data_IF_786461110219
#
_entry.id   IF_786461110219
#
_cell.length_a   1.000
_cell.length_b   1.000
_cell.length_c   1.000
_cell.angle_alpha   90.00
_cell.angle_beta   90.00
_cell.angle_gamma   90.00
#
_symmetry.space_group_name_H-M   'P 1'
#
loop_
_entity.id
_entity.type
_entity.pdbx_description
1 polymer ?
#
# COMPACT_ATOMS: atom_id res chain seq x y z
N UNK A 1 -3.60 3.74 10.39
CA UNK A 1 -3.85 5.06 10.25
C UNK A 1 -5.04 5.49 11.36
N UNK A 2 -4.71 6.62 11.91
CA UNK A 2 -4.88 7.31 13.78
C UNK A 2 -6.21 7.83 13.43
N UNK A 3 -7.43 7.26 14.06
CA UNK A 3 -8.43 7.80 14.40
C UNK A 3 -9.29 8.43 13.38
N UNK A 4 -9.72 8.41 12.27
CA UNK A 4 -10.06 8.91 11.42
C UNK A 4 -11.50 7.95 10.97
N UNK A 5 -13.44 8.31 11.03
CA UNK A 5 -13.92 7.12 10.44
C UNK A 5 -13.66 6.88 8.90
N UNK A 6 -13.68 6.11 8.33
CA UNK A 6 -13.63 4.88 7.33
C UNK A 6 -14.27 6.05 6.11
N UNK A 7 -15.29 6.90 6.53
CA UNK A 7 -15.78 7.85 5.19
C UNK A 7 -15.20 9.09 5.16
N UNK A 8 -14.61 9.32 6.20
CA UNK A 8 -13.72 10.84 5.99
C UNK A 8 -12.29 10.32 5.90
N UNK A 9 -11.96 9.11 6.26
CA UNK A 9 -10.30 9.14 5.29
C UNK A 9 -10.98 9.05 3.99
N UNK A 10 -11.80 8.10 3.46
CA UNK A 10 -11.46 8.11 2.07
C UNK A 10 -11.86 9.35 1.46
N UNK A 11 -12.18 10.45 1.82
CA UNK A 11 -12.12 11.60 1.57
C UNK A 11 -11.67 12.63 1.49
N UNK A 12 -10.82 12.03 2.35
CA UNK A 12 -9.36 12.98 2.97
C UNK A 12 -8.63 12.16 1.74
N UNK A 13 -8.46 10.89 1.30
CA UNK A 13 -7.18 10.75 0.17
C UNK A 13 -7.82 11.07 -1.35
N UNK A 14 -8.54 11.24 -1.12
CA UNK A 14 -9.69 11.52 -2.84
C UNK A 14 -8.94 12.96 -2.78
N UNK A 15 -9.32 13.83 -2.03
CA UNK A 15 -8.67 15.39 -1.95
C UNK A 15 -7.42 15.09 -2.23
N UNK A 16 -6.62 14.21 -1.10
CA UNK A 16 -4.92 14.80 -1.43
C UNK A 16 -4.58 13.97 -2.48
N UNK A 17 -5.33 13.18 -3.30
CA UNK A 17 -5.20 12.66 -4.98
C UNK A 17 -4.83 13.82 -5.47
N UNK A 18 -6.20 14.19 -5.32
CA UNK A 18 -6.21 15.73 -6.38
C UNK A 18 -5.16 16.77 -5.97
N UNK A 19 -5.13 17.11 -5.18
CA UNK A 19 -4.19 18.57 -4.62
C UNK A 19 -2.62 17.63 -5.56
N UNK A 20 -2.64 16.78 -4.99
CA UNK A 20 -0.80 16.11 -5.87
C UNK A 20 -0.93 15.84 -7.44
N UNK A 21 -2.05 15.26 -7.84
CA UNK A 21 -2.20 15.10 -9.27
C UNK A 21 -1.99 16.82 -9.53
N UNK A 22 -3.37 17.82 -9.40
CA UNK A 22 -2.79 19.00 -9.78
C UNK A 22 -1.25 19.98 -9.48
N UNK A 23 -0.82 19.64 -8.05
CA UNK A 23 0.06 20.38 -8.28
C UNK A 23 1.11 20.02 -8.61
N UNK A 24 1.26 18.64 -9.03
CA UNK A 24 2.92 17.65 -9.55
C UNK A 24 3.41 17.35 -8.44
N UNK A 25 3.09 17.15 -6.89
CA UNK A 25 3.69 17.03 -5.68
C UNK A 25 4.13 15.69 -5.39
N UNK A 26 5.70 15.77 -5.24
CA UNK A 26 6.16 14.34 -4.83
C UNK A 26 5.26 13.97 -3.44
N UNK A 27 4.50 13.17 -3.16
CA UNK A 27 4.02 12.85 -2.19
C UNK A 27 4.23 11.09 -1.56
N UNK A 28 4.41 10.58 -0.58
CA UNK A 28 4.59 9.59 -0.36
C UNK A 28 3.31 9.08 1.15
N UNK A 29 2.44 8.05 0.88
CA UNK A 29 1.45 7.89 1.45
C UNK A 29 2.18 6.25 2.53
N UNK A 30 1.85 6.14 3.59
CA UNK A 30 2.49 5.32 4.66
C UNK A 30 0.54 4.71 4.92
N UNK A 31 0.63 3.60 4.51
CA UNK A 31 -1.19 2.75 4.93
C UNK A 31 -0.79 1.25 5.64
N UNK A 32 -1.44 0.57 6.25
CA UNK A 32 -2.06 -1.05 6.31
C UNK A 32 -3.04 -1.23 5.67
N UNK A 33 -3.93 -0.65 5.19
CA UNK A 33 -5.18 -0.97 4.34
C UNK A 33 -4.68 -1.05 2.42
N UNK A 34 -4.44 -2.50 1.98
CA UNK A 34 -3.97 -2.69 0.74
C UNK A 34 -5.05 -2.48 -0.43
N UNK A 35 -6.46 -1.87 0.10
CA UNK A 35 -7.29 -1.65 -1.25
C UNK A 35 -6.67 0.03 -1.55
N UNK A 36 -6.42 0.64 -0.38
CA UNK A 36 -5.87 2.48 -0.50
C UNK A 36 -4.30 1.83 -1.18
N UNK A 37 -3.46 1.53 -0.89
CA UNK A 37 -2.41 1.04 -1.35
C UNK A 37 -2.39 0.82 -2.96
N UNK A 38 -3.32 -0.03 -3.50
CA UNK A 38 -3.64 -0.52 -4.63
C UNK A 38 -4.49 0.91 -5.30
N UNK A 39 -5.31 1.57 -4.94
CA UNK A 39 -6.06 2.37 -5.56
C UNK A 39 -4.90 3.68 -5.50
N UNK A 40 -4.70 4.42 -4.62
CA UNK A 40 -3.82 5.67 -4.35
C UNK A 40 -2.74 5.85 -5.07
N UNK A 41 -2.02 6.66 -5.30
CA UNK A 41 -0.92 6.86 -6.05
C UNK A 41 -0.18 6.26 -7.32
N UNK A 42 0.84 6.23 -7.87
CA UNK A 42 1.64 5.72 -9.43
C UNK A 42 2.43 4.47 -8.80
N UNK A 43 3.27 4.33 -7.53
CA UNK A 43 4.03 3.47 -7.10
C UNK A 43 3.77 3.19 -6.18
N UNK A 44 3.85 1.39 -5.87
CA UNK A 44 3.88 0.90 -4.06
C UNK A 44 4.91 -0.02 -3.88
N UNK A 45 5.29 0.40 -2.39
CA UNK A 45 6.43 -0.37 -2.13
C UNK A 45 6.15 -1.14 -0.88
N UNK A 46 6.37 -1.88 -0.58
CA UNK A 46 6.38 -3.27 0.31
C UNK A 46 7.45 -3.09 1.22
N UNK A 47 7.09 -3.10 2.74
CA UNK A 47 8.46 -3.11 3.43
C UNK A 47 8.10 -4.24 4.15
N UNK A 48 9.30 -5.18 4.33
CA UNK A 48 9.42 -6.27 5.70
C UNK A 48 10.54 -5.97 6.39
N UNK A 49 10.92 -6.12 7.70
CA UNK A 49 11.78 -6.36 8.65
C UNK A 49 13.01 -4.64 8.31
N UNK A 50 12.60 -4.00 7.49
CA UNK A 50 13.45 -2.32 6.90
C UNK A 50 14.05 -2.51 5.68
N UNK A 51 13.35 -3.72 4.86
CA UNK A 51 13.96 -3.93 3.39
C UNK A 51 12.68 -4.09 2.55
N UNK A 52 12.96 -2.99 1.39
CA UNK A 52 11.84 -3.05 0.43
C UNK A 52 11.19 -4.54 0.03
N UNK A 53 10.76 -4.93 0.25
CA UNK A 53 10.56 -6.68 -0.44
C UNK A 53 9.41 -6.40 -1.66
N UNK A 54 8.76 -5.36 -2.19
CA UNK A 54 8.17 -5.39 -3.07
C UNK A 54 7.80 -3.42 -4.01
N UNK A 55 8.17 -3.63 -5.32
CA UNK A 55 8.29 -2.30 -5.84
C UNK A 55 7.75 -2.64 -7.12
N UNK A 56 6.46 -1.80 -7.22
CA UNK A 56 5.51 -1.97 -8.23
C UNK A 56 4.95 -0.48 -8.74
N UNK A 57 4.99 -0.53 -9.93
CA UNK A 57 4.82 1.16 -10.75
C UNK A 57 3.89 1.13 -11.77
N UNK A 58 3.33 1.97 -12.54
CA UNK A 58 2.69 2.27 -13.53
C UNK A 58 1.39 1.27 -13.41
N UNK A 59 1.54 0.86 -15.26
CA UNK A 59 0.49 0.11 -15.25
C UNK A 59 0.20 -1.36 -14.78
N UNK A 60 1.31 -2.13 -14.37
CA UNK A 60 1.35 -3.13 -13.40
C UNK A 60 0.82 -3.14 -11.84
N UNK A 61 0.54 -1.76 -11.37
CA UNK A 61 -0.05 -1.14 -10.30
C UNK A 61 -1.68 -0.98 -10.16
N UNK A 62 -1.81 -0.60 -11.35
CA UNK A 62 -3.04 -0.74 -11.51
C UNK A 62 -3.55 -1.98 -12.66
N UNK A 63 -3.40 -3.16 -12.53
CA UNK A 63 -4.24 -4.35 -12.69
C UNK A 63 -3.68 -5.32 -11.52
N UNK A 64 -3.08 -4.59 -10.45
CA UNK A 64 -2.66 -5.38 -9.06
C UNK A 64 -4.24 -5.69 -8.55
N UNK A 65 -4.53 -6.66 -7.99
CA UNK A 65 -5.26 -7.36 -7.13
C UNK A 65 -5.02 -7.26 -5.52
N UNK A 66 -5.82 -7.32 -4.58
CA UNK A 66 -5.70 -7.71 -3.17
C UNK A 66 -4.89 -9.10 -2.96
N UNK A 67 -5.62 -10.37 -3.69
CA UNK A 67 -4.90 -11.45 -3.76
C UNK A 67 -3.39 -11.78 -4.33
N UNK A 68 -3.37 -10.76 -5.26
CA UNK A 68 -2.12 -10.57 -5.92
C UNK A 68 -1.16 -9.93 -4.92
N UNK A 69 -1.37 -8.93 -4.26
CA UNK A 69 -0.47 -8.23 -3.22
C UNK A 69 -0.32 -9.28 -2.29
N UNK A 70 -1.11 -10.23 -1.75
CA UNK A 70 -0.86 -10.95 -0.83
C UNK A 70 -0.37 -12.45 -1.06
N UNK A 71 -0.35 -12.90 -2.24
CA UNK A 71 0.50 -13.85 -3.05
C UNK A 71 1.82 -13.68 -3.32
N UNK A 72 1.87 -12.17 -3.42
CA UNK A 72 3.73 -11.50 -3.74
C UNK A 72 4.41 -11.13 -2.21
N UNK A 73 3.58 -10.77 -1.38
CA UNK A 73 3.81 -11.02 0.00
C UNK A 73 4.51 -12.12 0.67
N UNK A 74 3.51 -13.22 0.16
CA UNK A 74 4.07 -14.63 0.90
C UNK A 74 4.87 -14.92 0.64
N UNK A 75 5.50 -15.04 -0.94
CA UNK A 75 6.47 -14.93 -1.80
C UNK A 75 7.46 -14.48 -1.25
N UNK A 76 7.56 -13.14 -0.77
CA UNK A 76 8.53 -12.26 -0.36
C UNK A 76 8.62 -12.38 0.60
N UNK A 77 8.08 -12.53 1.23
CA UNK A 77 8.07 -12.89 3.02
C UNK A 77 8.98 -14.18 3.48
N UNK A 78 8.69 -14.97 2.59
CA UNK A 78 9.49 -16.84 2.88
C UNK A 78 10.72 -16.67 2.86
N UNK A 79 11.45 -15.59 1.50
CA UNK A 79 12.84 -14.84 1.91
C UNK A 79 13.46 -14.46 2.85
N UNK A 80 12.53 -14.26 4.20
CA UNK A 80 12.74 -13.58 5.17
C UNK A 80 11.88 -13.94 6.37
N UNK A 81 11.94 -15.59 6.85
CA UNK A 81 11.30 -15.74 7.98
C UNK A 81 10.03 -15.35 8.44
N UNK A 82 8.98 -15.53 8.07
CA UNK A 82 7.68 -15.59 8.13
C UNK A 82 7.31 -16.42 9.62
N UNK A 83 8.14 -15.78 10.71
CA UNK A 83 7.84 -16.58 12.11
C UNK A 83 6.30 -16.75 12.51
N UNK A 84 5.48 -17.06 12.44
CA UNK A 84 4.24 -17.86 13.21
C UNK A 84 3.39 -16.61 13.92
N UNK A 85 3.65 -15.44 13.89
CA UNK A 85 2.92 -14.57 14.74
C UNK A 85 2.03 -13.30 14.15
N UNK A 86 2.08 -13.32 13.19
CA UNK A 86 0.98 -12.61 12.99
C UNK A 86 -0.54 -13.42 12.21
N UNK A 87 -0.59 -14.21 12.52
CA UNK A 87 -1.94 -15.17 12.26
C UNK A 87 -3.05 -14.88 13.65
N UNK A 88 -2.48 -14.49 14.93
CA UNK A 88 -2.97 -14.33 15.58
C UNK A 88 -3.17 -12.70 16.80
N UNK A 89 -3.56 -11.65 15.84
CA UNK A 89 -3.58 -10.51 16.93
C UNK A 89 -4.48 -9.72 16.19
#
# INVERSE_FOLDING_TARGET
TAALDPKTAAKVLALSDQIVAENHLTTLMITHNMKDAIRHGNRLLMMSAGKVILDISGEEKRKLTVEDLLHRFSLAADGEMLSDRAILS
#
